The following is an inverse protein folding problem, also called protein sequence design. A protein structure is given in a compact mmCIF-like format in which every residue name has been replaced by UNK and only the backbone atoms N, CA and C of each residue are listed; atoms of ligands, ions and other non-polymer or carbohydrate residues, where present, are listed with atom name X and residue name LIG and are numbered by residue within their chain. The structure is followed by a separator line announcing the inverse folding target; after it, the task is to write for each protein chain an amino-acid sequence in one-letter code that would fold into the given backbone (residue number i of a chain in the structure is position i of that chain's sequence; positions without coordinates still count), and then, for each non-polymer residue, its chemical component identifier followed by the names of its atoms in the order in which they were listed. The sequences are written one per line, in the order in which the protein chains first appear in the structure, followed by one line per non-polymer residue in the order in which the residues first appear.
data_IF_004263032278
#
_entry.id   IF_004263032278
#
_cell.length_a   1.000
_cell.length_b   1.000
_cell.length_c   1.000
_cell.angle_alpha   90.00
_cell.angle_beta   90.00
_cell.angle_gamma   90.00
#
_symmetry.space_group_name_H-M   'P 1'
#
loop_
_entity.id
_entity.type
_entity.pdbx_description
1 polymer ?
#
# COMPACT_ATOMS: atom_id res chain seq x y z
N UNK A 1 8.54 19.81 6.57
CA UNK A 1 7.85 18.72 6.49
C UNK A 1 6.74 18.31 6.56
N UNK A 2 6.19 17.29 5.36
CA UNK A 2 5.01 16.90 5.19
C UNK A 2 3.91 16.49 5.99
N UNK A 3 2.60 16.71 5.79
CA UNK A 3 1.75 16.39 6.29
C UNK A 3 1.40 14.52 6.72
N UNK A 4 2.44 13.77 5.12
CA UNK A 4 2.44 12.33 5.23
C UNK A 4 3.90 11.87 5.85
N UNK A 5 4.25 12.53 6.26
CA UNK A 5 5.96 12.01 7.23
C UNK A 5 5.05 11.48 8.12
N UNK A 6 5.76 9.74 8.11
CA UNK A 6 5.65 8.93 9.21
C UNK A 6 3.97 8.66 9.15
N UNK A 7 3.57 9.10 8.68
CA UNK A 7 1.96 8.48 8.35
C UNK A 7 2.03 7.07 7.96
N UNK A 8 0.90 6.39 8.15
CA UNK A 8 0.77 5.01 7.90
C UNK A 8 -0.18 4.75 6.59
N UNK A 9 -0.05 4.64 5.25
CA UNK A 9 -0.95 4.71 3.93
C UNK A 9 -1.05 3.56 3.35
N UNK A 10 -2.29 2.97 3.49
CA UNK A 10 -2.82 1.64 2.73
C UNK A 10 -3.21 2.15 1.46
N UNK A 11 -2.63 1.75 0.26
CA UNK A 11 -3.07 1.87 -1.25
C UNK A 11 -3.29 0.74 -2.07
N UNK A 12 -4.43 1.10 -2.64
CA UNK A 12 -4.81 -0.20 -3.38
C UNK A 12 -4.96 0.00 -4.59
N UNK A 13 -4.90 -0.90 -5.44
CA UNK A 13 -4.78 -0.86 -7.17
C UNK A 13 -3.10 -0.11 -6.82
N UNK A 14 -2.24 -0.86 -6.20
CA UNK A 14 -0.72 -0.22 -6.32
C UNK A 14 -0.07 -0.43 -7.60
N UNK A 15 -0.30 -1.36 -7.84
CA UNK A 15 0.68 -1.88 -8.93
C UNK A 15 0.57 -1.40 -10.02
N UNK A 16 0.00 -0.27 -10.83
CA UNK A 16 -0.22 0.71 -12.06
C UNK A 16 -0.85 2.12 -11.98
N UNK A 17 -1.12 2.60 -12.68
CA UNK A 17 -1.67 3.75 -13.09
C UNK A 17 -1.49 4.82 -11.40
N UNK A 18 -2.68 5.05 -11.29
CA UNK A 18 -2.29 6.30 -10.43
C UNK A 18 -2.07 5.82 -9.05
N UNK A 19 -2.52 4.71 -8.96
CA UNK A 19 -2.16 3.95 -7.30
C UNK A 19 -0.65 3.78 -7.46
N UNK A 20 0.04 3.63 -8.37
CA UNK A 20 1.53 3.51 -8.07
C UNK A 20 2.23 4.63 -8.43
N UNK A 21 1.57 5.85 -8.92
CA UNK A 21 2.27 6.73 -8.57
C UNK A 21 2.09 7.54 -7.67
N UNK A 22 0.78 7.48 -6.82
CA UNK A 22 0.63 7.52 -5.34
C UNK A 22 1.22 7.43 -4.49
N UNK A 23 1.41 5.95 -4.56
CA UNK A 23 2.34 5.13 -3.62
C UNK A 23 3.80 5.84 -3.62
N UNK A 24 4.29 5.51 -5.06
CA UNK A 24 5.52 6.13 -4.79
C UNK A 24 5.72 7.53 -4.26
N UNK A 25 4.59 8.69 -4.94
CA UNK A 25 5.23 9.86 -4.45
C UNK A 25 5.04 10.35 -3.24
N UNK A 26 3.72 9.10 -2.38
CA UNK A 26 3.53 9.24 -0.47
C UNK A 26 4.86 8.86 0.27
N UNK A 27 5.40 8.10 -0.79
CA UNK A 27 6.89 7.48 0.13
C UNK A 27 7.67 8.11 0.03
N UNK A 28 8.20 8.73 -1.05
CA UNK A 28 8.84 9.84 -0.85
C UNK A 28 8.76 11.19 -0.12
N UNK A 29 7.44 11.16 0.28
CA UNK A 29 7.05 12.30 1.27
C UNK A 29 7.43 11.75 2.98
N UNK A 30 7.68 10.78 3.15
CA UNK A 30 8.12 10.15 4.41
C UNK A 30 7.09 9.18 4.85
N UNK A 31 6.14 9.05 3.94
CA UNK A 31 5.30 7.93 4.32
C UNK A 31 5.48 6.38 4.45
N UNK A 32 4.98 5.80 5.82
CA UNK A 32 5.30 4.04 5.10
C UNK A 32 3.76 3.73 4.77
N UNK A 33 4.17 2.90 3.39
CA UNK A 33 2.95 2.38 2.26
C UNK A 33 2.96 1.17 2.49
N UNK A 34 1.44 0.66 2.72
CA UNK A 34 1.34 -0.61 2.30
C UNK A 34 0.57 -0.56 1.11
N UNK A 35 1.19 -1.59 0.22
CA UNK A 35 0.85 -1.87 -1.56
C UNK A 35 0.30 -2.82 -1.29
N UNK A 36 -1.31 -3.26 -2.28
CA UNK A 36 -2.11 -4.07 -2.25
C UNK A 36 -2.59 -3.78 -3.72
N UNK A 37 -2.27 -4.91 -4.35
CA UNK A 37 -2.75 -5.38 -5.67
C UNK A 37 -2.59 -6.90 -5.75
N UNK A 38 -3.75 -7.60 -7.27
CA UNK A 38 -3.43 -8.90 -6.95
C UNK A 38 -2.04 -8.83 -7.53
N UNK A 39 -1.89 -8.43 -8.39
CA UNK A 39 0.14 -8.77 -9.08
C UNK A 39 0.87 -8.57 -8.29
N UNK A 40 1.67 -9.76 -7.90
CA UNK A 40 2.98 -9.09 -6.65
C UNK A 40 4.13 -9.33 -7.41
N UNK A 41 4.38 -9.33 -8.47
CA UNK A 41 5.56 -8.79 -9.35
C UNK A 41 6.10 -7.96 -9.21
N UNK A 42 4.18 -6.98 -10.02
CA UNK A 42 4.10 -5.63 -9.78
C UNK A 42 4.11 -4.88 -9.19
N UNK A 43 4.07 -4.74 -7.64
CA UNK A 43 3.74 -4.83 -6.71
C UNK A 43 5.65 -4.63 -5.99
N UNK A 44 6.34 -5.49 -6.33
CA UNK A 44 7.80 -5.43 -5.95
C UNK A 44 8.25 -4.38 -6.51
N UNK A 45 8.22 -4.82 -8.15
CA UNK A 45 8.82 -3.33 -8.95
C UNK A 45 8.26 -1.56 -8.37
N UNK A 46 6.99 -1.87 -8.01
CA UNK A 46 6.85 -0.78 -7.00
C UNK A 46 7.64 -0.15 -5.98
N UNK A 47 7.28 -0.92 -4.75
CA UNK A 47 8.31 -1.66 -3.78
C UNK A 47 9.67 -0.74 -3.94
N UNK A 48 10.60 -1.58 -4.84
CA UNK A 48 11.91 -0.99 -5.50
C UNK A 48 11.81 0.66 -5.65
N UNK A 49 10.61 0.73 -6.36
CA UNK A 49 10.81 2.47 -6.91
C UNK A 49 10.53 3.55 -5.50
N UNK A 50 9.82 2.90 -4.62
CA UNK A 50 9.40 3.55 -3.45
C UNK A 50 11.14 3.87 -2.78
N UNK A 51 12.24 3.18 -2.97
CA UNK A 51 13.67 3.41 -2.64
C UNK A 51 13.72 2.66 -1.21
N UNK A 52 14.02 3.62 -0.38
CA UNK A 52 14.71 3.39 1.17
C UNK A 52 13.37 3.20 1.98
N UNK A 53 12.58 4.25 1.28
CA UNK A 53 11.12 3.86 2.12
C UNK A 53 10.94 2.93 2.85
N UNK A 54 9.68 3.08 3.93
CA UNK A 54 9.13 1.49 4.28
C UNK A 54 7.81 1.58 3.44
N UNK A 55 8.00 0.56 2.56
CA UNK A 55 6.75 -0.03 2.29
C UNK A 55 6.71 -1.83 2.32
N UNK A 56 5.61 -1.95 2.37
CA UNK A 56 4.97 -2.97 2.51
C UNK A 56 3.97 -4.32 1.81
N UNK A 57 4.26 -4.78 1.05
CA UNK A 57 3.76 -5.69 0.30
C UNK A 57 2.47 -6.91 0.67
N UNK A 58 0.99 -6.67 0.14
CA UNK A 58 0.00 -7.58 0.48
C UNK A 58 -1.06 -7.87 -0.58
N UNK A 59 -0.20 -8.70 -1.37
CA UNK A 59 -1.25 -9.00 -2.86
C UNK A 59 -2.35 -9.87 -1.98
N UNK A 60 -3.30 -9.07 -2.59
CA UNK A 60 -4.79 -9.73 -2.51
C UNK A 60 -5.64 -9.32 -3.71
N UNK A 61 -6.49 -10.68 -3.96
CA UNK A 61 -7.98 -10.05 -4.81
C UNK A 61 -8.64 -9.46 -4.04
N UNK A 62 -8.67 -8.29 -4.12
CA UNK A 62 -10.20 -7.03 -3.43
C UNK A 62 -11.41 -7.63 -4.06
N UNK A 63 -11.43 -8.63 -5.19
CA UNK A 63 -13.24 -9.03 -5.59
C UNK A 63 -13.43 -9.93 -4.38
N UNK A 64 -12.68 -10.74 -4.07
CA UNK A 64 -13.08 -11.48 -2.81
C UNK A 64 -13.40 -10.89 -1.80
N UNK A 65 -14.75 -10.83 -1.67
CA UNK A 65 -14.85 -10.18 -0.04
C UNK A 65 -15.15 -11.41 0.90
N UNK A 66 -15.13 -12.52 1.02
CA UNK A 66 -15.23 -13.23 2.07
C UNK A 66 -13.96 -13.39 2.77
N UNK A 67 -12.64 -12.76 1.49
CA UNK A 67 -10.95 -12.91 2.45
C UNK A 67 -10.90 -11.24 2.98
N UNK A 68 -11.31 -10.30 2.87
CA UNK A 68 -10.95 -9.19 3.05
C UNK A 68 -10.47 -8.90 4.84
N UNK A 69 -11.21 -9.69 5.45
CA UNK A 69 -11.28 -8.95 7.38
C UNK A 69 -10.07 -9.94 7.44
N UNK A 70 -9.67 -10.76 6.56
CA UNK A 70 -8.59 -11.73 7.33
C UNK A 70 -7.31 -10.62 6.57
N UNK A 71 -7.58 -9.79 5.34
CA UNK A 71 -6.17 -8.99 5.07
C UNK A 71 -6.30 -8.17 5.84
N UNK A 72 -7.33 -7.61 6.27
CA UNK A 72 -7.28 -6.01 6.73
C UNK A 72 -6.70 -6.74 8.57
N UNK A 73 -6.90 -7.85 9.15
CA UNK A 73 -6.44 -8.43 10.22
C UNK A 73 -4.85 -8.44 9.99
N UNK A 74 -4.55 -9.66 9.01
CA UNK A 74 -2.99 -9.19 8.54
C UNK A 74 -2.51 -8.26 8.36
N UNK A 75 -2.75 -7.13 8.00
CA UNK A 75 -2.18 -5.83 8.13
C UNK A 75 -1.85 -5.43 9.01
N UNK A 76 -2.99 -4.59 9.80
CA UNK A 76 -3.21 -4.43 10.90
C UNK A 76 -2.12 -5.25 12.28
N UNK A 77 -1.75 -6.71 12.11
CA UNK A 77 -0.88 -6.95 13.30
C UNK A 77 0.09 -6.99 12.76
N UNK A 78 0.70 -7.36 11.51
CA UNK A 78 2.33 -7.26 11.11
C UNK A 78 2.40 -5.81 10.96
N UNK A 79 1.92 -4.86 10.68
CA UNK A 79 2.17 -3.32 10.26
C UNK A 79 1.71 -2.30 11.37
N UNK A 80 0.58 -2.62 12.07
CA UNK A 80 0.04 -1.76 13.10
C UNK A 80 -1.24 -1.01 12.49
N UNK A 81 -1.72 0.11 12.92
CA UNK A 81 -2.89 0.72 12.38
C UNK A 81 -2.60 1.99 11.46
N UNK A 82 -3.66 1.62 10.29
CA UNK A 82 -3.33 3.06 9.63
C UNK A 82 -4.33 4.40 9.75
N UNK A 83 -3.59 4.93 9.55
CA UNK A 83 -3.67 6.12 8.93
C UNK A 83 -4.82 6.98 8.12
N UNK A 84 -4.50 6.14 6.69
CA UNK A 84 -4.93 7.18 5.58
C UNK A 84 -5.03 6.04 4.27
N UNK A 85 -6.10 5.30 4.04
CA UNK A 85 -7.16 4.54 2.70
C UNK A 85 -6.94 4.76 1.71
N UNK A 86 -5.96 4.81 1.01
CA UNK A 86 -6.13 5.40 -0.57
C UNK A 86 -7.06 4.31 -1.89
N UNK A 87 -8.09 4.43 -1.46
CA UNK A 87 -8.68 2.96 -2.31
C UNK A 87 -9.08 3.38 -3.43
N UNK A 88 -7.98 2.54 -4.62
CA UNK A 88 -7.70 3.06 -6.35
C UNK A 88 -8.21 1.45 -6.81
N UNK A 89 -8.39 0.41 -6.08
CA UNK A 89 -8.92 -0.67 -7.06
C UNK A 89 -10.60 -0.28 -6.87
N UNK A 90 -10.11 -0.15 -8.39
CA UNK A 90 -11.62 -0.31 -8.86
C UNK A 90 -12.02 -1.25 -10.21
#
# INVERSE_FOLDING_TARGET
MSYFHNKRIWVTGASSGIGRSVAIKLSKLGAEVILTARNRDKLEEVKKECGNAKAHIFDHDLSNLESIDDLVNRVTREVGSIDILFNNAG
#
